data_IF_649540471832
#
_entry.id   IF_649540471832
#
_cell.length_a   1.000
_cell.length_b   1.000
_cell.length_c   1.000
_cell.angle_alpha   90.00
_cell.angle_beta   90.00
_cell.angle_gamma   90.00
#
_symmetry.space_group_name_H-M   'P 1'
#
loop_
_entity.id
_entity.type
_entity.pdbx_description
1 polymer ?
#
# COMPACT_ATOMS: atom_id res chain seq x y z
N UNK A 1 -9.87 -5.62 -5.66
CA UNK A 1 -9.09 -4.80 -5.24
C UNK A 1 -8.91 -5.50 -3.42
N UNK A 2 -8.05 -6.44 -3.51
CA UNK A 2 -6.82 -6.72 -2.22
C UNK A 2 -5.87 -6.50 -2.21
N UNK A 3 -5.55 -5.14 -1.68
CA UNK A 3 -4.06 -4.66 -1.11
C UNK A 3 -4.12 -5.61 0.42
N UNK A 4 -3.02 -6.65 0.72
CA UNK A 4 -3.06 -7.60 1.68
C UNK A 4 -1.74 -6.29 2.00
N UNK A 5 -1.49 -5.54 2.16
CA UNK A 5 -0.22 -5.01 2.69
C UNK A 5 -0.41 -6.01 4.59
N UNK A 6 0.12 -6.73 4.14
CA UNK A 6 0.51 -7.39 5.46
C UNK A 6 2.21 -7.08 5.73
N UNK A 7 1.69 -5.94 6.55
CA UNK A 7 3.15 -5.55 7.50
C UNK A 7 2.81 -5.58 8.53
N UNK A 8 2.98 -7.16 8.66
CA UNK A 8 3.34 -7.32 10.59
C UNK A 8 4.10 -7.05 10.66
N UNK A 9 4.59 -6.08 11.17
CA UNK A 9 6.06 -5.76 11.72
C UNK A 9 5.80 -6.19 13.14
N UNK A 10 6.17 -7.26 14.03
CA UNK A 10 6.27 -7.08 15.39
C UNK A 10 7.56 -6.79 16.00
N UNK A 11 7.45 -5.26 16.55
CA UNK A 11 8.75 -5.01 17.07
C UNK A 11 8.00 -5.24 18.27
N UNK A 12 9.64 -5.42 19.16
CA UNK A 12 9.48 -5.56 20.82
C UNK A 12 9.09 -4.21 20.89
N UNK A 13 7.97 -3.47 21.46
CA UNK A 13 8.53 -2.18 22.22
C UNK A 13 8.47 -2.14 23.91
N UNK A 14 9.68 -2.54 23.99
CA UNK A 14 9.86 -2.33 25.38
C UNK A 14 9.83 -0.46 25.77
N UNK A 15 8.54 -0.11 25.93
CA UNK A 15 8.29 1.20 26.34
C UNK A 15 8.05 1.18 28.08
N UNK A 16 9.29 1.40 28.79
CA UNK A 16 9.15 2.26 29.68
C UNK A 16 8.47 3.52 30.00
N UNK A 17 7.21 3.08 30.26
CA UNK A 17 6.57 4.64 30.49
C UNK A 17 6.00 4.60 31.82
N UNK A 18 6.47 5.19 33.13
CA UNK A 18 6.21 5.58 33.98
C UNK A 18 4.88 6.52 34.02
N UNK A 19 3.66 5.80 34.31
CA UNK A 19 2.53 6.04 34.76
C UNK A 19 1.42 4.83 35.69
N UNK A 20 1.84 5.24 36.55
CA UNK A 20 1.10 4.45 37.88
C UNK A 20 0.29 3.24 37.81
N UNK A 21 0.09 2.89 36.59
CA UNK A 21 -0.75 1.44 36.25
C UNK A 21 0.15 0.42 36.97
N UNK A 22 -0.27 -0.45 37.48
CA UNK A 22 0.06 -1.49 38.50
C UNK A 22 0.52 -2.70 37.16
N UNK A 23 1.97 -3.06 37.24
CA UNK A 23 2.30 -3.66 35.81
C UNK A 23 1.44 -4.94 35.33
N UNK A 24 1.60 -4.78 34.22
CA UNK A 24 0.97 -5.73 33.37
C UNK A 24 0.95 -7.20 34.22
N UNK A 25 0.01 -8.73 33.96
CA UNK A 25 0.50 -10.07 34.73
C UNK A 25 1.05 -10.81 33.48
N UNK A 26 2.16 -10.90 34.05
CA UNK A 26 3.43 -11.89 32.95
C UNK A 26 2.21 -12.89 31.95
N UNK A 27 1.77 -13.57 32.72
CA UNK A 27 0.74 -14.31 31.52
C UNK A 27 -0.55 -13.65 30.84
N UNK A 28 -0.67 -12.70 31.05
CA UNK A 28 -1.67 -11.72 29.94
C UNK A 28 -0.67 -11.55 29.52
N UNK A 29 0.87 -10.90 29.05
CA UNK A 29 2.12 -10.74 28.39
C UNK A 29 2.38 -11.99 27.43
N UNK A 30 2.30 -13.03 27.77
CA UNK A 30 2.64 -14.11 27.30
C UNK A 30 1.62 -14.85 26.36
N UNK A 31 0.09 -14.57 26.48
CA UNK A 31 -0.78 -14.67 25.86
C UNK A 31 -1.06 -13.47 24.72
N UNK A 32 -0.77 -12.96 24.89
CA UNK A 32 -0.95 -11.64 23.76
C UNK A 32 0.29 -11.92 23.34
N UNK A 33 1.49 -12.32 23.49
CA UNK A 33 2.49 -12.63 22.54
C UNK A 33 2.70 -14.21 21.36
N UNK A 34 1.64 -15.05 22.26
CA UNK A 34 1.20 -15.88 21.74
C UNK A 34 0.21 -15.82 20.37
N UNK A 35 -1.29 -14.70 21.27
CA UNK A 35 -1.64 -14.30 19.86
C UNK A 35 -1.55 -13.87 18.83
N UNK A 36 -0.07 -12.55 18.83
CA UNK A 36 0.25 -12.15 18.00
C UNK A 36 1.34 -12.78 17.05
N UNK A 37 1.35 -13.74 17.05
CA UNK A 37 2.25 -15.22 16.93
C UNK A 37 1.52 -15.68 15.72
N UNK A 38 0.34 -16.51 16.69
CA UNK A 38 -1.06 -16.95 15.24
C UNK A 38 -1.27 -15.71 14.45
N UNK A 39 -1.67 -14.92 14.86
CA UNK A 39 -2.26 -13.68 13.82
C UNK A 39 -1.57 -13.79 12.69
N UNK A 40 0.00 -13.58 12.98
CA UNK A 40 0.92 -13.33 11.85
C UNK A 40 0.68 -15.07 10.61
N UNK A 41 0.81 -15.67 11.87
CA UNK A 41 0.32 -16.94 10.67
C UNK A 41 -0.55 -17.48 10.25
N UNK A 42 -1.86 -16.23 10.22
CA UNK A 42 -3.15 -16.14 9.83
C UNK A 42 -4.25 -17.29 10.27
N UNK A 43 -3.51 -17.67 11.69
CA UNK A 43 -4.31 -18.58 12.56
C UNK A 43 -5.44 -17.30 13.61
N UNK A 44 -6.53 -17.19 12.95
CA UNK A 44 -7.48 -16.35 13.24
C UNK A 44 -8.36 -16.52 14.69
N UNK A 45 -8.68 -18.03 14.86
CA UNK A 45 -9.46 -18.62 15.89
C UNK A 45 -8.34 -18.94 17.11
N UNK A 46 -7.07 -19.19 16.98
CA UNK A 46 -5.70 -19.36 18.14
C UNK A 46 -5.63 -17.82 18.54
N UNK A 47 -5.56 -17.10 17.54
CA UNK A 47 -5.35 -15.63 17.97
C UNK A 47 -6.21 -15.15 19.18
N UNK A 48 -7.24 -15.05 18.50
CA UNK A 48 -8.57 -14.62 19.22
C UNK A 48 -8.62 -15.47 20.85
N UNK A 49 -8.37 -16.59 20.39
CA UNK A 49 -8.63 -17.34 21.88
C UNK A 49 -7.45 -16.98 22.87
N UNK A 50 -6.17 -16.73 22.07
CA UNK A 50 -5.36 -16.10 23.23
C UNK A 50 -5.56 -14.60 23.72
N UNK A 51 -6.25 -13.13 22.88
CA UNK A 51 -6.07 -12.09 23.61
C UNK A 51 -7.40 -12.25 24.08
N UNK A 52 -8.53 -12.78 23.91
CA UNK A 52 -9.23 -13.26 25.36
C UNK A 52 -9.12 -13.63 26.25
N UNK A 53 -8.10 -14.91 26.59
CA UNK A 53 -7.28 -15.39 27.90
C UNK A 53 -6.45 -14.15 28.51
N UNK A 54 -5.76 -13.10 27.59
CA UNK A 54 -5.29 -12.15 27.89
C UNK A 54 -5.57 -11.13 28.71
N UNK A 55 -7.34 -11.05 27.69
CA UNK A 55 -8.34 -9.96 28.77
C UNK A 55 -9.04 -10.66 29.91
N UNK A 56 -9.09 -11.62 29.82
CA UNK A 56 -9.50 -12.16 31.29
C UNK A 56 -8.30 -12.07 32.94
N UNK A 57 -7.01 -11.93 32.20
CA UNK A 57 -5.97 -11.57 33.17
C UNK A 57 -6.23 -10.24 33.01
N UNK A 58 -6.54 -9.34 32.47
CA UNK A 58 -6.24 -7.48 32.40
C UNK A 58 -7.08 -7.26 31.57
N UNK A 59 -8.41 -6.86 31.70
CA UNK A 59 -9.51 -6.54 30.78
C UNK A 59 -9.38 -4.92 30.23
N UNK A 60 -8.10 -3.95 30.71
CA UNK A 60 -7.48 -2.97 30.46
C UNK A 60 -6.00 -3.31 29.68
N UNK A 61 -6.25 -4.41 28.72
CA UNK A 61 -4.88 -4.39 28.24
C UNK A 61 -5.38 -3.91 27.01
N UNK A 62 -4.28 -2.80 26.86
CA UNK A 62 -4.80 -2.11 25.14
C UNK A 62 -4.62 -2.88 24.26
N UNK A 63 -3.06 -3.53 24.26
CA UNK A 63 -2.54 -4.12 22.98
C UNK A 63 -3.41 -5.41 22.86
N UNK A 64 -3.83 -6.00 23.28
CA UNK A 64 -4.96 -7.42 23.31
C UNK A 64 -5.87 -7.11 22.58
N UNK A 65 -6.52 -5.71 23.30
CA UNK A 65 -7.93 -5.28 22.79
C UNK A 65 -7.80 -4.81 21.07
N UNK A 66 -6.45 -3.98 20.80
CA UNK A 66 -6.15 -3.79 19.60
C UNK A 66 -5.70 -5.19 18.55
N UNK A 67 -4.96 -5.81 19.48
CA UNK A 67 -4.57 -7.34 18.29
C UNK A 67 -6.11 -8.08 18.34
N UNK A 68 -7.20 -7.85 19.08
CA UNK A 68 -8.44 -8.54 19.39
C UNK A 68 -9.23 -8.05 17.76
N UNK A 69 -9.17 -6.49 17.97
CA UNK A 69 -10.28 -6.15 16.91
C UNK A 69 -9.24 -6.29 15.51
N UNK A 70 -8.29 -6.09 15.43
CA UNK A 70 -7.33 -6.89 14.34
C UNK A 70 -7.45 -7.62 13.95
N UNK A 71 -8.27 -8.94 14.73
CA UNK A 71 -8.53 -10.26 14.09
C UNK A 71 -10.30 -9.62 13.94
N UNK A 72 -11.05 -9.22 14.22
CA UNK A 72 -12.14 -9.04 14.09
C UNK A 72 -12.12 -8.49 12.63
N UNK A 73 -11.56 -7.32 12.13
CA UNK A 73 -11.15 -6.77 11.29
C UNK A 73 -11.18 -7.71 9.82
N UNK A 74 -10.33 -9.03 10.22
CA UNK A 74 -9.76 -9.42 8.99
C UNK A 74 -10.95 -10.77 8.87
N UNK A 75 -11.54 -11.44 9.64
CA UNK A 75 -13.21 -11.67 9.76
C UNK A 75 -13.83 -10.96 8.90
N UNK A 76 -13.56 -9.56 8.83
CA UNK A 76 -14.65 -8.80 8.34
C UNK A 76 -15.74 -8.21 9.33
N UNK A 77 -15.53 -8.48 10.72
CA UNK A 77 -16.43 -8.04 11.91
C UNK A 77 -16.11 -6.44 11.95
N UNK A 78 -16.60 -6.03 11.44
CA UNK A 78 -16.17 -4.18 11.31
C UNK A 78 -16.92 -4.17 12.50
N UNK A 79 -17.86 -4.12 13.17
CA UNK A 79 -18.98 -3.19 14.31
C UNK A 79 -18.10 -3.60 15.37
N UNK A 80 -17.57 -5.13 15.39
CA UNK A 80 -17.08 -5.71 16.83
C UNK A 80 -15.51 -5.35 16.88
N UNK A 81 -14.70 -5.43 15.69
CA UNK A 81 -13.62 -4.25 15.46
C UNK A 81 -13.22 -2.93 16.29
N UNK A 82 -14.52 -2.17 15.53
CA UNK A 82 -14.82 -0.62 16.41
C UNK A 82 -14.98 -0.81 17.45
N UNK A 83 -16.11 -1.45 18.25
CA UNK A 83 -15.99 -1.60 19.36
C UNK A 83 -14.67 -2.04 20.71
N UNK A 84 -14.05 -2.93 20.10
CA UNK A 84 -12.89 -3.44 20.70
C UNK A 84 -11.86 -2.06 20.35
N UNK A 85 -11.43 -1.08 19.00
CA UNK A 85 -10.27 -0.07 18.79
C UNK A 85 -10.65 0.86 19.59
N UNK A 86 -12.04 0.96 19.85
CA UNK A 86 -12.41 2.25 20.38
C UNK A 86 -12.35 2.48 21.96
N UNK A 87 -12.82 0.66 22.46
CA UNK A 87 -12.51 0.71 24.12
C UNK A 87 -10.96 1.12 24.25
N UNK A 88 -9.83 -0.02 23.50
CA UNK A 88 -8.30 0.24 23.42
C UNK A 88 -8.36 1.55 23.48
N UNK A 89 -8.51 2.64 22.33
CA UNK A 89 -7.97 3.91 22.49
C UNK A 89 -8.59 4.66 23.87
N UNK A 90 -9.88 4.84 24.12
CA UNK A 90 -9.98 5.12 25.37
C UNK A 90 -9.56 4.82 26.66
N UNK A 91 -9.21 3.23 27.00
CA UNK A 91 -8.34 3.13 27.97
C UNK A 91 -6.59 4.13 27.73
N UNK A 92 -5.99 3.94 26.45
CA UNK A 92 -5.16 4.70 26.49
C UNK A 92 -4.89 5.43 25.15
N UNK A 93 -5.15 6.58 25.44
CA UNK A 93 -5.24 7.65 23.93
C UNK A 93 -3.53 7.97 23.50
N UNK A 94 -2.73 7.78 24.62
CA UNK A 94 -1.08 8.05 24.13
C UNK A 94 -0.45 6.59 23.30
N UNK A 95 -1.46 5.63 22.98
CA UNK A 95 -0.71 4.64 22.11
C UNK A 95 -1.42 4.46 20.85
N UNK A 96 -0.21 4.82 19.93
CA UNK A 96 -0.57 5.30 18.36
C UNK A 96 -1.23 3.50 17.87
N UNK A 97 -1.02 2.55 18.15
CA UNK A 97 -1.66 1.68 17.60
C UNK A 97 -3.22 1.16 17.48
N UNK A 98 -4.07 1.35 18.67
CA UNK A 98 -5.24 2.15 18.68
C UNK A 98 -5.96 3.01 17.21
N UNK A 99 -5.39 3.98 17.16
CA UNK A 99 -5.65 5.25 16.68
C UNK A 99 -5.05 4.36 15.02
N UNK A 100 -4.21 3.67 14.52
CA UNK A 100 -3.86 3.47 12.94
C UNK A 100 -4.72 2.02 13.20
N UNK A 101 -4.87 1.27 13.98
CA UNK A 101 -6.10 0.50 13.50
C UNK A 101 -7.49 0.74 13.54
N UNK A 102 -7.87 1.74 13.79
CA UNK A 102 -9.00 2.42 13.35
C UNK A 102 -8.76 3.11 12.45
N UNK A 103 -7.97 3.64 11.97
CA UNK A 103 -7.71 3.89 10.80
C UNK A 103 -7.59 3.08 9.17
N UNK A 104 -6.90 1.76 9.46
CA UNK A 104 -7.14 0.63 8.42
C UNK A 104 -8.41 -0.05 8.46
N UNK A 105 -9.20 -0.11 9.82
CA UNK A 105 -10.79 0.09 9.78
C UNK A 105 -11.59 0.90 8.65
N UNK A 106 -11.35 2.07 9.02
CA UNK A 106 -12.17 2.92 8.04
C UNK A 106 -11.67 2.86 6.36
N UNK A 107 -10.53 2.66 6.18
CA UNK A 107 -9.67 2.51 4.68
C UNK A 107 -10.97 1.17 4.07
N UNK A 108 -10.84 -0.29 5.27
CA UNK A 108 -11.88 -1.22 4.73
C UNK A 108 -12.85 -1.50 4.64
N UNK A 109 -13.80 0.36 5.25
CA UNK A 109 -15.11 0.39 4.87
C UNK A 109 -15.37 1.93 3.88
N UNK A 110 -13.93 2.06 3.19
CA UNK A 110 -14.21 2.69 2.19
C UNK A 110 -14.48 4.73 2.45
N UNK A 111 -13.83 5.21 3.57
CA UNK A 111 -14.13 6.38 4.40
C UNK A 111 -12.42 6.48 4.73
N UNK A 112 -11.85 6.93 3.22
CA UNK A 112 -10.78 8.09 3.45
C UNK A 112 -10.36 9.06 3.95
N UNK A 113 -11.82 10.08 4.68
CA UNK A 113 -11.71 10.75 5.36
C UNK A 113 -11.08 10.56 6.89
N UNK A 114 -11.91 9.33 7.12
CA UNK A 114 -11.47 8.84 8.49
C UNK A 114 -10.51 8.32 9.18
N UNK A 115 -9.84 7.74 7.77
CA UNK A 115 -8.74 6.79 7.88
C UNK A 115 -7.50 7.52 8.04
N UNK A 116 -7.46 8.81 7.37
CA UNK A 116 -6.36 9.74 7.05
C UNK A 116 -6.16 10.28 8.52
N UNK A 117 -7.28 10.87 9.41
CA UNK A 117 -7.52 11.59 10.25
C UNK A 117 -6.82 10.46 11.84
N UNK A 118 -7.29 9.59 11.39
CA UNK A 118 -7.08 7.81 11.99
C UNK A 118 -5.37 7.97 12.35
N UNK A 119 -5.29 7.83 11.13
CA UNK A 119 -3.58 8.33 10.92
C UNK A 119 -3.34 9.29 11.64
N UNK A 120 -3.32 10.27 11.21
CA UNK A 120 -3.11 11.80 11.41
C UNK A 120 -2.94 11.57 12.92
N UNK A 121 -3.66 11.06 14.17
CA UNK A 121 -3.54 11.09 15.47
C UNK A 121 -2.92 9.61 15.91
N UNK A 122 -2.13 8.64 15.18
CA UNK A 122 -1.44 7.92 15.50
C UNK A 122 0.06 8.58 15.42
N UNK A 123 0.02 9.30 14.34
CA UNK A 123 1.31 10.02 14.08
C UNK A 123 1.59 11.15 15.09
N UNK A 124 0.50 11.94 15.21
CA UNK A 124 0.17 12.65 17.10
C UNK A 124 0.85 12.11 17.86
N UNK A 125 0.62 10.90 18.38
CA UNK A 125 0.92 10.23 19.63
C UNK A 125 2.61 9.92 19.33
N UNK A 126 3.09 9.34 18.11
CA UNK A 126 4.07 8.92 17.43
C UNK A 126 4.27 9.03 16.34
N UNK A 127 5.32 10.47 16.23
CA UNK A 127 5.81 10.81 15.14
C UNK A 127 6.76 9.51 14.22
N UNK A 128 7.27 8.54 14.55
CA UNK A 128 8.38 7.85 14.34
C UNK A 128 7.59 6.58 13.86
N UNK A 129 6.10 6.65 13.60
CA UNK A 129 5.18 5.38 13.62
C UNK A 129 4.97 5.11 12.12
N UNK A 130 5.87 4.30 11.57
CA UNK A 130 6.20 4.06 10.84
C UNK A 130 4.88 3.40 9.91
N UNK A 131 4.22 2.75 10.20
CA UNK A 131 2.61 2.03 9.82
C UNK A 131 2.15 2.87 9.32
N UNK A 132 1.23 3.81 10.28
CA UNK A 132 0.37 4.60 9.89
C UNK A 132 0.91 5.88 8.81
N UNK A 133 2.23 6.19 8.92
CA UNK A 133 2.52 6.84 7.94
C UNK A 133 2.96 6.56 6.54
N UNK A 134 3.09 4.80 6.23
CA UNK A 134 2.78 4.05 5.21
C UNK A 134 1.65 4.65 4.97
N UNK A 135 0.56 4.01 5.15
CA UNK A 135 -0.94 3.82 4.74
C UNK A 135 -1.29 5.43 4.40
N UNK A 136 -0.74 6.13 5.50
CA UNK A 136 -1.53 7.69 5.01
C UNK A 136 -0.74 8.17 3.88
N UNK A 137 0.42 7.98 3.53
CA UNK A 137 1.23 8.29 2.48
C UNK A 137 0.39 7.40 1.29
N UNK A 138 0.31 6.46 1.11
CA UNK A 138 -0.39 5.67 0.03
C UNK A 138 -2.26 6.32 -0.12
N UNK A 139 -2.63 6.59 1.11
CA UNK A 139 -3.77 7.22 1.20
C UNK A 139 -4.39 8.31 0.21
N UNK A 140 -3.27 9.36 1.17
CA UNK A 140 -2.84 10.63 -0.11
C UNK A 140 -2.48 10.32 -1.81
N UNK A 141 -1.48 9.63 -1.80
CA UNK A 141 -0.93 9.18 -3.58
C UNK A 141 -2.27 8.86 -4.22
N UNK A 142 -2.91 7.69 -3.58
CA UNK A 142 -4.29 7.61 -4.13
C UNK A 142 -5.45 8.39 -4.51
N UNK A 143 -5.35 9.48 -3.01
CA UNK A 143 -6.62 10.20 -3.65
C UNK A 143 -5.85 11.57 -4.47
N UNK A 144 -4.89 11.59 -5.12
CA UNK A 144 -4.11 12.41 -6.19
C UNK A 144 -3.51 13.43 -5.20
N UNK A 145 -3.37 13.30 -3.67
CA UNK A 145 -2.88 14.54 -3.21
C UNK A 145 -1.32 14.07 -3.40
N UNK A 146 -0.50 14.68 -4.47
CA UNK A 146 0.74 14.01 -4.25
C UNK A 146 1.71 14.70 -3.67
N UNK A 147 1.77 16.17 -3.42
CA UNK A 147 2.40 16.74 -2.74
C UNK A 147 2.44 16.63 -0.93
N UNK A 148 1.41 15.99 -0.26
CA UNK A 148 1.11 15.96 0.79
C UNK A 148 1.67 14.10 0.83
N UNK A 149 1.45 13.70 -0.46
CA UNK A 149 2.36 12.13 0.16
C UNK A 149 3.55 12.05 0.01
N UNK A 150 4.24 13.01 -0.95
CA UNK A 150 5.56 13.03 -1.11
C UNK A 150 6.28 13.52 0.14
N UNK A 151 5.61 14.58 0.93
CA UNK A 151 6.21 14.45 2.68
C UNK A 151 5.76 13.41 3.63
N UNK A 152 4.84 12.77 3.57
CA UNK A 152 5.11 11.39 4.02
C UNK A 152 5.60 10.43 3.61
N UNK A 153 5.61 10.50 2.33
CA UNK A 153 7.22 9.20 1.70
C UNK A 153 8.34 9.37 2.28
N UNK A 154 8.76 10.71 1.87
CA UNK A 154 10.16 10.96 2.43
C UNK A 154 10.34 10.92 3.62
N UNK A 155 9.36 11.21 4.96
CA UNK A 155 9.48 11.17 6.14
C UNK A 155 9.49 9.75 6.65
N UNK A 156 9.36 8.63 5.53
CA UNK A 156 9.13 7.17 6.10
C UNK A 156 9.98 6.64 5.87
N UNK A 157 11.07 7.36 4.70
CA UNK A 157 12.19 6.91 4.21
C UNK A 157 13.12 7.42 5.27
N UNK A 158 12.82 8.53 5.57
CA UNK A 158 13.74 9.24 7.24
C UNK A 158 13.77 8.04 8.54
N UNK A 159 12.35 7.48 8.76
CA UNK A 159 12.26 7.05 10.56
C UNK A 159 12.53 5.39 10.00
N UNK A 160 12.48 4.79 8.71
CA UNK A 160 12.24 3.37 8.34
C UNK A 160 13.01 3.04 6.69
N UNK A 161 14.31 3.14 6.87
CA UNK A 161 15.12 3.28 5.21
C UNK A 161 15.26 1.97 4.58
N UNK A 162 14.77 1.14 5.30
CA UNK A 162 15.49 -0.71 5.35
C UNK A 162 13.59 -0.74 4.28
N UNK A 163 12.86 0.28 4.47
CA UNK A 163 11.68 -0.56 3.95
C UNK A 163 11.57 -0.12 2.36
N UNK A 164 11.79 -1.17 1.45
CA UNK A 164 11.58 -0.90 0.03
C UNK A 164 10.51 -0.27 -0.89
N UNK A 165 9.48 -0.46 -0.28
CA UNK A 165 8.21 -0.28 -0.08
C UNK A 165 8.12 1.23 -0.23
N UNK A 166 8.87 1.68 1.11
CA UNK A 166 8.69 3.58 1.19
C UNK A 166 9.58 4.03 0.14
N UNK A 167 10.68 3.92 -0.52
CA UNK A 167 11.63 4.27 -1.44
C UNK A 167 10.35 4.45 -2.92
N UNK A 168 9.70 2.68 -2.91
CA UNK A 168 9.07 3.26 -4.09
C UNK A 168 7.90 3.97 -4.02
N UNK A 169 7.30 4.16 -3.04
CA UNK A 169 6.18 4.77 -2.90
C UNK A 169 6.89 6.50 -3.22
N UNK A 170 7.97 6.89 -2.97
CA UNK A 170 8.91 8.03 -2.69
C UNK A 170 9.06 8.59 -4.02
N UNK A 171 9.48 7.46 -5.08
CA UNK A 171 9.93 7.60 -6.51
C UNK A 171 8.62 7.57 -7.42
N UNK A 172 7.87 6.63 -7.22
CA UNK A 172 6.19 7.05 -7.69
C UNK A 172 5.64 8.23 -7.29
N UNK A 173 5.69 9.14 -6.25
CA UNK A 173 5.44 10.21 -6.36
C UNK A 173 6.22 10.76 -6.62
N UNK A 174 7.53 11.37 -7.25
CA UNK A 174 8.28 12.14 -7.81
C UNK A 174 8.44 11.75 -8.99
N UNK A 175 7.85 10.70 -9.77
CA UNK A 175 7.64 10.44 -11.01
C UNK A 175 5.60 11.21 -11.59
N UNK A 176 5.10 10.92 -10.50
CA UNK A 176 3.90 11.73 -10.99
C UNK A 176 3.85 13.20 -10.38
N UNK A 177 4.95 13.73 -10.13
CA UNK A 177 5.08 15.16 -9.96
C UNK A 177 5.93 16.10 -11.11
N UNK A 178 5.94 14.80 -12.15
CA UNK A 178 7.29 14.99 -13.09
C UNK A 178 8.91 16.00 -12.42
N UNK A 179 9.21 15.19 -11.65
CA UNK A 179 10.27 15.42 -10.64
C UNK A 179 11.43 14.39 -10.67
N UNK A 180 11.55 13.99 -12.59
CA UNK A 180 12.39 12.76 -12.75
C UNK A 180 13.81 12.76 -12.13
N UNK A 181 14.46 13.82 -11.81
CA UNK A 181 15.78 13.67 -11.56
C UNK A 181 16.08 12.93 -10.01
N UNK A 182 14.66 13.44 -9.51
CA UNK A 182 14.51 13.06 -7.70
C UNK A 182 14.27 12.06 -7.79
N UNK A 183 13.22 11.31 -8.82
CA UNK A 183 12.67 10.17 -8.70
C UNK A 183 14.06 9.04 -9.48
N UNK A 184 15.08 9.72 -10.25
CA UNK A 184 15.92 8.62 -10.48
C UNK A 184 17.01 8.10 -9.70
N UNK A 185 17.29 9.06 -8.80
CA UNK A 185 18.27 8.99 -7.32
C UNK A 185 17.29 8.11 -6.78
N UNK A 186 16.13 8.32 -5.99
CA UNK A 186 16.01 7.38 -5.84
C UNK A 186 15.71 5.52 -5.62
N UNK A 187 15.35 5.73 -6.92
CA UNK A 187 15.35 4.54 -7.81
C UNK A 187 16.40 3.85 -7.47
N UNK A 188 17.86 4.85 -8.00
CA UNK A 188 19.15 4.36 -8.13
C UNK A 188 19.51 3.56 -6.49
N UNK A 189 18.93 4.28 -5.66
CA UNK A 189 19.73 4.04 -4.48
C UNK A 189 18.82 2.90 -3.91
N UNK A 190 17.74 2.35 -4.03
CA UNK A 190 17.02 1.39 -3.77
C UNK A 190 17.41 0.21 -4.08
N UNK A 191 17.57 0.10 -6.02
CA UNK A 191 18.19 -0.59 -6.50
C UNK A 191 19.17 -1.31 -6.27
N UNK A 192 20.27 -0.73 -5.70
CA UNK A 192 21.67 -0.51 -5.08
C UNK A 192 21.28 -1.42 -3.99
N UNK A 193 20.27 -1.79 -3.03
CA UNK A 193 19.70 -2.54 -1.78
C UNK A 193 19.22 -4.04 -2.21
N UNK A 194 18.40 -3.69 -3.09
CA UNK A 194 16.84 -4.56 -3.72
C UNK A 194 17.13 -4.87 -5.35
N UNK A 195 18.02 -4.99 -5.78
CA UNK A 195 18.36 -4.93 -7.62
C UNK A 195 17.32 -6.00 -8.02
N UNK A 196 16.39 -7.16 -7.71
CA UNK A 196 15.62 -7.65 -7.79
C UNK A 196 14.04 -7.58 -7.57
N UNK A 197 14.43 -5.97 -7.28
CA UNK A 197 13.19 -6.01 -6.54
C UNK A 197 11.71 -5.79 -7.99
N UNK A 198 10.81 -6.09 -8.42
CA UNK A 198 9.75 -6.48 -9.09
C UNK A 198 9.04 -4.47 -9.47
N UNK A 199 8.47 -4.15 -8.52
CA UNK A 199 8.36 -2.78 -7.65
C UNK A 199 9.23 -1.64 -8.62
N UNK A 200 10.66 -2.18 -8.19
CA UNK A 200 11.49 -1.13 -8.35
C UNK A 200 11.65 -0.96 -9.83
N UNK A 201 11.99 -2.08 -10.39
CA UNK A 201 11.81 -2.36 -11.72
C UNK A 201 11.05 -1.62 -12.57
N UNK A 202 9.83 -1.91 -12.06
CA UNK A 202 8.57 -1.07 -13.06
C UNK A 202 8.96 0.07 -13.03
N UNK A 203 9.20 0.73 -11.66
CA UNK A 203 9.43 2.54 -11.68
C UNK A 203 10.96 2.99 -12.23
N UNK A 204 11.42 1.65 -12.71
CA UNK A 204 12.61 2.18 -13.48
C UNK A 204 11.97 1.90 -14.59
N UNK A 205 11.72 1.36 -15.02
CA UNK A 205 11.21 0.89 -16.39
C UNK A 205 10.17 2.22 -16.99
N UNK A 206 9.27 2.73 -15.88
CA UNK A 206 8.78 4.16 -16.14
C UNK A 206 9.65 5.25 -16.18
N UNK A 207 10.86 5.18 -15.45
CA UNK A 207 12.14 6.42 -15.91
C UNK A 207 12.65 6.39 -17.24
N UNK A 208 12.43 5.22 -17.57
CA UNK A 208 13.13 4.50 -18.86
C UNK A 208 12.42 4.93 -20.36
N UNK A 209 11.22 5.05 -20.03
CA UNK A 209 9.79 5.81 -20.81
C UNK A 209 10.25 6.83 -20.72
N UNK A 210 10.03 7.77 -19.88
CA UNK A 210 10.24 9.36 -19.43
C UNK A 210 11.50 9.82 -20.22
N UNK A 211 12.49 9.32 -20.34
CA UNK A 211 13.55 9.13 -21.42
C UNK A 211 14.11 8.77 -22.77
N UNK A 212 12.82 8.50 -23.31
CA UNK A 212 12.81 7.68 -24.71
C UNK A 212 13.87 6.50 -24.72
N UNK A 213 14.01 5.82 -23.48
CA UNK A 213 14.95 4.84 -23.84
C UNK A 213 13.93 3.71 -23.84
N UNK A 214 12.88 3.41 -24.67
CA UNK A 214 12.02 2.64 -24.46
C UNK A 214 12.30 0.79 -24.94
N UNK A 215 13.82 1.08 -25.50
CA UNK A 215 14.03 -1.06 -25.68
C UNK A 215 14.44 -1.37 -23.81
N UNK A 216 15.04 -0.20 -23.02
CA UNK A 216 15.50 -0.65 -21.88
C UNK A 216 14.10 -1.38 -21.15
N UNK A 217 13.53 -0.09 -21.35
CA UNK A 217 12.14 -0.37 -20.29
C UNK A 217 11.47 -1.53 -20.64
N UNK A 218 11.12 -1.85 -21.76
CA UNK A 218 10.81 -3.41 -22.45
C UNK A 218 11.24 -4.74 -22.09
N UNK A 219 12.89 -4.71 -22.23
CA UNK A 219 14.04 -5.48 -21.44
C UNK A 219 13.84 -5.27 -19.94
N UNK A 220 13.47 -4.91 -19.31
CA UNK A 220 12.53 -4.97 -17.72
C UNK A 220 11.90 -4.93 -17.81
N UNK A 221 10.61 -4.89 -18.24
CA UNK A 221 9.15 -5.45 -18.05
C UNK A 221 8.77 -6.69 -18.16
N UNK A 222 10.00 -7.00 -19.42
CA UNK A 222 9.25 -8.36 -20.27
C UNK A 222 9.35 -9.45 -19.08
N UNK A 223 10.44 -9.81 -17.68
CA UNK A 223 10.43 -10.77 -16.99
C UNK A 223 9.24 -10.25 -16.08
N UNK A 224 8.36 -9.80 -15.64
CA UNK A 224 7.66 -9.85 -14.60
C UNK A 224 6.53 -9.75 -15.35
N UNK A 225 6.15 -9.82 -16.84
CA UNK A 225 5.05 -9.94 -17.59
C UNK A 225 4.86 -11.76 -17.31
N UNK A 226 5.69 -12.47 -16.92
CA UNK A 226 5.19 -13.80 -16.89
C UNK A 226 4.36 -14.61 -16.23
N UNK A 227 4.46 -13.63 -14.63
CA UNK A 227 3.69 -13.94 -13.91
C UNK A 227 2.37 -13.86 -13.53
N UNK A 228 1.58 -13.87 -12.56
CA UNK A 228 -0.16 -13.65 -12.49
C UNK A 228 -0.09 -12.65 -11.61
N UNK A 229 0.65 -12.21 -10.50
CA UNK A 229 0.61 -11.51 -9.43
C UNK A 229 -0.19 -9.86 -9.97
N UNK A 230 -0.39 -9.19 -9.37
CA UNK A 230 -0.92 -7.49 -9.44
C UNK A 230 0.70 -6.78 -9.86
N UNK A 231 1.50 -6.89 -9.75
CA UNK A 231 2.44 -6.49 -10.53
C UNK A 231 3.00 -7.13 -11.72
N UNK A 232 2.93 -7.76 -11.96
CA UNK A 232 2.68 -8.68 -13.64
C UNK A 232 1.35 -7.69 -14.81
N UNK A 233 0.50 -7.66 -14.12
CA UNK A 233 -0.76 -6.46 -14.55
C UNK A 233 -0.25 -5.02 -14.93
N UNK A 234 0.51 -4.71 -13.69
CA UNK A 234 0.99 -3.34 -13.70
C UNK A 234 2.57 -3.55 -14.75
N UNK A 235 3.15 -4.31 -14.90
CA UNK A 235 4.50 -4.04 -15.74
C UNK A 235 3.69 -4.37 -17.00
N UNK A 236 2.80 -5.20 -17.45
CA UNK A 236 2.07 -5.08 -18.79
C UNK A 236 1.13 -4.14 -19.19
N UNK A 237 0.78 -3.54 -18.27
CA UNK A 237 0.47 -1.92 -18.58
C UNK A 237 1.29 -0.87 -18.88
N UNK A 238 2.28 -1.03 -18.21
CA UNK A 238 3.54 -0.07 -18.47
C UNK A 238 4.81 -0.83 -19.81
N UNK A 239 4.40 -2.03 -20.23
CA UNK A 239 4.80 -2.46 -21.43
C UNK A 239 4.48 -2.33 -22.68
N UNK A 240 3.01 -2.04 -22.37
CA UNK A 240 1.66 -1.30 -23.55
C UNK A 240 1.85 -0.50 -23.90
N UNK A 241 2.45 0.92 -22.71
CA UNK A 241 2.89 2.15 -22.40
C UNK A 241 4.23 2.28 -23.77
N UNK A 242 5.50 1.66 -23.10
CA UNK A 242 6.50 1.83 -23.53
C UNK A 242 6.68 0.97 -25.15
N UNK A 243 6.06 0.09 -25.50
CA UNK A 243 5.35 -0.45 -26.79
C UNK A 243 4.49 0.70 -27.58
N UNK A 244 3.78 1.07 -27.42
CA UNK A 244 2.65 2.51 -27.93
C UNK A 244 3.67 3.29 -28.21
N UNK A 245 4.52 4.00 -27.36
CA UNK A 245 5.69 4.84 -27.55
C UNK A 245 6.71 4.56 -28.69
N UNK A 246 7.11 3.54 -28.57
CA UNK A 246 8.23 3.22 -29.58
C UNK A 246 7.42 3.06 -31.19
N UNK A 247 5.83 3.27 -31.11
CA UNK A 247 5.06 3.19 -32.08
C UNK A 247 4.84 1.80 -32.95
N UNK A 248 4.56 0.94 -31.51
CA UNK A 248 4.13 -0.38 -32.02
C UNK A 248 2.88 -0.43 -31.28
N UNK A 249 1.58 -0.22 -31.89
CA UNK A 249 -0.14 -0.15 -31.13
C UNK A 249 -0.65 -1.49 -31.58
N UNK A 250 0.07 -2.62 -32.07
CA UNK A 250 -0.22 -4.31 -32.14
C UNK A 250 0.10 -4.39 -30.60
N UNK A 251 1.42 -4.70 -30.45
CA UNK A 251 2.06 -4.83 -29.63
C UNK A 251 1.64 -4.80 -28.24
N UNK A 252 1.37 -3.19 -28.10
CA UNK A 252 0.60 -2.31 -27.20
C UNK A 252 -0.58 -2.85 -26.91
N UNK A 253 -1.64 -3.30 -27.77
CA UNK A 253 -2.94 -4.03 -27.46
C UNK A 253 -2.88 -4.98 -27.00
N UNK A 254 -1.84 -5.90 -27.41
CA UNK A 254 -1.44 -7.85 -26.91
C UNK A 254 -1.02 -7.62 -25.40
N UNK A 255 -0.11 -6.40 -25.24
CA UNK A 255 0.32 -6.79 -23.96
C UNK A 255 -1.13 -6.00 -22.91
N UNK A 256 -1.47 -5.04 -22.99
CA UNK A 256 -2.55 -4.44 -22.43
C UNK A 256 -4.06 -5.29 -22.41
N UNK A 257 -4.28 -6.45 -23.56
CA UNK A 257 -4.94 -7.49 -23.53
C UNK A 257 -4.66 -8.50 -22.50
N UNK A 258 -3.65 -8.46 -21.94
CA UNK A 258 -2.91 -9.77 -21.44
C UNK A 258 -3.35 -9.20 -20.04
N UNK A 259 -3.18 -7.90 -19.73
CA UNK A 259 -3.49 -7.34 -18.53
C UNK A 259 -4.77 -7.35 -18.00
N UNK A 260 -5.92 -7.02 -19.02
CA UNK A 260 -7.12 -7.08 -19.16
C UNK A 260 -7.37 -8.40 -18.12
N UNK A 261 -6.93 -10.15 -18.81
CA UNK A 261 -7.32 -10.90 -18.95
C UNK A 261 -6.90 -11.60 -17.63
N UNK A 262 -5.45 -10.69 -17.09
CA UNK A 262 -5.54 -11.05 -15.33
C UNK A 262 -6.32 -10.23 -14.65
N UNK A 263 -6.32 -9.29 -14.99
CA UNK A 263 -7.41 -8.45 -13.61
C UNK A 263 -8.16 -7.35 -14.76
N UNK A 264 -9.29 -8.14 -14.63
CA UNK A 264 -10.27 -7.42 -15.86
C UNK A 264 -11.16 -5.88 -15.05
N UNK A 265 -10.82 -5.68 -13.96
CA UNK A 265 -11.44 -4.45 -12.90
C UNK A 265 -10.21 -3.37 -12.90
N UNK A 266 -9.20 -3.39 -13.55
CA UNK A 266 -7.61 -3.01 -13.43
C UNK A 266 -7.53 -1.65 -14.27
N UNK A 267 -8.17 -0.33 -13.29
CA UNK A 267 -8.04 1.07 -14.43
C UNK A 267 -6.79 1.32 -15.32
N UNK A 268 -5.39 1.02 -15.09
CA UNK A 268 -3.91 1.30 -15.71
C UNK A 268 -4.28 0.28 -16.96
N UNK A 269 -4.34 -1.52 -16.70
CA UNK A 269 -4.77 -1.73 -17.78
C UNK A 269 -5.64 -1.73 -18.76
N UNK A 270 -7.41 -1.17 -18.35
CA UNK A 270 -8.39 -0.43 -19.40
C UNK A 270 -7.65 1.06 -19.60
N UNK A 271 -6.95 1.82 -18.96
CA UNK A 271 -6.40 2.97 -19.68
C UNK A 271 -5.21 2.52 -20.78
N UNK A 272 -4.16 1.83 -20.48
CA UNK A 272 -3.59 0.99 -21.60
C UNK A 272 -4.09 0.42 -22.87
N UNK A 273 -5.12 -0.23 -22.72
CA UNK A 273 -5.73 -0.85 -23.58
C UNK A 273 -6.87 -0.03 -24.48
N UNK A 274 -6.73 1.16 -23.94
CA UNK A 274 -8.04 2.01 -24.61
C UNK A 274 -7.28 3.24 -25.60
N UNK A 275 -5.92 3.71 -25.01
CA UNK A 275 -5.28 4.38 -25.48
C UNK A 275 -4.72 3.93 -26.63
N UNK A 276 -3.95 2.50 -26.76
CA UNK A 276 -3.67 1.47 -27.40
C UNK A 276 -4.41 0.98 -28.77
N UNK A 277 -5.48 0.88 -28.74
CA UNK A 277 -6.64 0.94 -29.97
C UNK A 277 -6.95 1.98 -30.25
N UNK A 278 -7.09 3.17 -29.80
CA UNK A 278 -7.46 4.60 -30.33
C UNK A 278 -5.99 5.32 -30.88
N UNK A 279 -4.72 4.32 -30.98
CA UNK A 279 -3.44 4.72 -31.90
C UNK A 279 -3.94 4.10 -33.21
N UNK A 280 -4.82 3.07 -33.32
CA UNK A 280 -5.33 1.98 -34.23
C UNK A 280 -6.68 2.59 -34.68
N UNK A 281 -7.11 3.35 -34.25
CA UNK A 281 -8.63 4.16 -34.82
C UNK A 281 -9.25 2.88 -34.07
N UNK A 282 -9.31 1.96 -33.14
CA UNK A 282 -10.27 1.10 -33.13
C UNK A 282 -11.71 2.02 -32.14
N UNK A 283 -12.90 1.60 -32.64
CA UNK A 283 -14.05 2.23 -32.28
C UNK A 283 -14.09 1.61 -30.93
N UNK A 284 -13.78 0.59 -30.15
CA UNK A 284 -13.63 0.21 -28.89
C UNK A 284 -12.73 0.70 -27.91
N UNK A 285 -12.21 1.57 -28.52
CA UNK A 285 -10.84 2.73 -27.63
C UNK A 285 -11.76 3.93 -26.67
N UNK A 286 -12.83 4.02 -26.99
CA UNK A 286 -13.76 5.05 -26.21
C UNK A 286 -14.21 4.14 -24.66
N UNK A 287 -14.72 3.24 -24.97
CA UNK A 287 -15.72 1.78 -23.82
C UNK A 287 -14.52 1.86 -23.06
N UNK A 288 -13.16 1.55 -23.17
CA UNK A 288 -12.16 1.05 -22.81
C UNK A 288 -11.28 2.00 -21.59
N UNK A 289 -11.72 3.96 -22.65
CA UNK A 289 -10.91 4.74 -21.48
C UNK A 289 -12.14 5.14 -20.61
N UNK A 290 -13.69 4.97 -21.02
CA UNK A 290 -14.78 5.82 -20.27
C UNK A 290 -14.46 4.15 -18.68
N UNK A 291 -14.19 3.14 -19.25
CA UNK A 291 -14.22 1.94 -18.15
C UNK A 291 -13.21 2.14 -16.81
N UNK A 292 -11.67 2.77 -17.42
CA UNK A 292 -10.49 3.27 -16.79
C UNK A 292 -10.70 4.30 -15.98
N UNK A 293 -12.05 5.92 -16.31
CA UNK A 293 -11.90 7.22 -15.59
C UNK A 293 -13.41 6.13 -14.70
N UNK A 294 -13.85 5.44 -15.08
CA UNK A 294 -14.86 4.91 -14.05
C UNK A 294 -14.46 4.12 -12.18
N UNK A 295 -13.29 3.16 -13.39
CA UNK A 295 -12.54 2.64 -12.07
C UNK A 295 -11.73 3.58 -11.20
N UNK A 296 -11.27 4.62 -11.87
CA UNK A 296 -10.27 5.16 -11.44
C UNK A 296 -9.67 6.95 -11.62
N UNK A 297 -10.82 7.36 -11.65
CA UNK A 297 -10.62 9.16 -11.56
C UNK A 297 -9.07 9.58 -12.33
N UNK A 298 -8.08 9.25 -11.62
CA UNK A 298 -6.68 9.41 -11.54
C UNK A 298 -6.02 8.90 -12.52
N UNK A 299 -6.06 7.71 -13.04
CA UNK A 299 -5.55 6.83 -13.94
C UNK A 299 -4.73 7.77 -15.34
N UNK A 300 -5.59 8.35 -15.95
CA UNK A 300 -5.53 9.37 -16.96
C UNK A 300 -3.68 9.89 -16.47
N UNK A 301 -3.86 10.30 -15.84
CA UNK A 301 -2.15 10.99 -15.03
C UNK A 301 -1.26 10.46 -15.37
N UNK A 302 -1.68 9.23 -15.02
CA UNK A 302 -0.47 8.12 -14.60
C UNK A 302 0.18 8.12 -16.32
N UNK A 303 -0.05 7.81 -16.93
CA UNK A 303 -0.13 7.33 -18.49
C UNK A 303 0.20 8.13 -19.65
N UNK A 304 -0.70 9.19 -19.62
CA UNK A 304 -0.87 10.22 -20.52
C UNK A 304 0.41 11.71 -20.23
N UNK A 305 0.89 11.18 -19.40
CA UNK A 305 3.01 11.44 -19.20
C UNK A 305 3.63 11.24 -20.05
N UNK A 306 3.36 9.95 -20.88
CA UNK A 306 4.36 9.24 -21.71
C UNK A 306 4.17 9.73 -23.73
N UNK A 307 3.60 10.69 -23.76
CA UNK A 307 3.67 12.09 -24.73
C UNK A 307 4.95 12.55 -25.05
#
# INVERSE_FOLDING_TARGET
MQRIAAIALALPVLCLACTGTAPLPPKALALNEAGVAALAAGDLETADARFSLALEYNPKFVDALTNQGLVELQRGNFERARQLLTRARRLNPDVAQPHHALGVLAERERRPDLASRSYYEALRVDPGFAPSRANLAHLLYDGGLFEDALVQFKRLVEVAPDVIAAHAGLAATFLHLERVSEASEVIADALAVAPDGPELAILAARLEIRRAQYDAAIARLVPITRGRSELAVHALAWLAAAELAQGRPQEAVGAAERAIALAPNDALASYALGISLKKLGDPAARRWLERASALSPGVRVALDSVR
#
